data_IF_460327485448
#
_entry.id   IF_460327485448
#
_cell.length_a   1.000
_cell.length_b   1.000
_cell.length_c   1.000
_cell.angle_alpha   90.00
_cell.angle_beta   90.00
_cell.angle_gamma   90.00
#
_symmetry.space_group_name_H-M   'P 1'
#
loop_
_entity.id
_entity.type
_entity.pdbx_description
1 polymer ?
#
# COMPACT_ATOMS: atom_id res chain seq x y z
N UNK A 1 42.13 -25.95 -28.04
CA UNK A 1 42.26 -24.38 -27.64
C UNK A 1 41.30 -23.51 -28.57
N UNK A 2 39.89 -23.88 -28.45
CA UNK A 2 38.77 -22.74 -29.12
C UNK A 2 37.15 -22.62 -28.29
N UNK A 3 37.07 -23.94 -27.10
CA UNK A 3 35.55 -23.57 -26.85
C UNK A 3 35.54 -22.33 -25.89
N UNK A 4 36.46 -21.74 -25.17
CA UNK A 4 37.05 -20.65 -24.58
C UNK A 4 36.34 -18.96 -25.29
N UNK A 5 37.10 -19.29 -26.40
CA UNK A 5 37.23 -18.40 -26.86
C UNK A 5 35.26 -17.70 -27.10
N UNK A 6 34.73 -18.73 -28.07
CA UNK A 6 33.01 -19.14 -27.74
C UNK A 6 32.45 -18.41 -27.02
N UNK A 7 32.37 -18.94 -26.04
CA UNK A 7 31.81 -19.19 -24.90
C UNK A 7 32.00 -17.22 -24.51
N UNK A 8 33.14 -16.34 -24.46
CA UNK A 8 33.26 -15.38 -23.85
C UNK A 8 32.92 -14.03 -24.85
N UNK A 9 32.64 -14.33 -26.32
CA UNK A 9 32.20 -13.80 -26.92
C UNK A 9 30.02 -13.35 -27.03
N UNK A 10 29.68 -14.93 -26.49
CA UNK A 10 28.47 -15.06 -26.53
C UNK A 10 28.26 -14.47 -25.00
N UNK A 11 28.93 -14.20 -23.68
CA UNK A 11 28.31 -13.82 -22.68
C UNK A 11 28.48 -12.33 -23.16
N UNK A 12 29.74 -11.67 -24.00
CA UNK A 12 29.86 -10.24 -23.88
C UNK A 12 28.56 -10.05 -24.99
N UNK A 13 27.99 -10.72 -25.91
CA UNK A 13 26.71 -10.16 -26.41
C UNK A 13 25.62 -10.04 -25.78
N UNK A 14 25.60 -10.98 -24.95
CA UNK A 14 24.50 -11.06 -23.85
C UNK A 14 24.04 -9.90 -23.23
N UNK A 15 25.25 -9.43 -22.67
CA UNK A 15 25.47 -8.37 -21.49
C UNK A 15 25.30 -7.03 -22.50
N UNK A 16 25.20 -6.84 -23.77
CA UNK A 16 25.41 -6.05 -24.59
C UNK A 16 23.45 -5.82 -24.58
N UNK A 17 22.96 -6.69 -24.72
CA UNK A 17 21.41 -7.11 -24.85
C UNK A 17 20.63 -6.79 -24.07
N UNK A 18 21.36 -6.89 -22.76
CA UNK A 18 20.66 -6.68 -21.81
C UNK A 18 20.61 -5.39 -20.64
N UNK A 19 21.77 -4.24 -21.34
CA UNK A 19 22.35 -3.14 -21.08
C UNK A 19 21.45 -2.36 -21.44
N UNK A 20 20.39 -2.52 -23.07
CA UNK A 20 19.48 -2.02 -23.66
C UNK A 20 18.25 -2.19 -22.84
N UNK A 21 18.15 -2.99 -21.92
CA UNK A 21 16.75 -2.90 -21.09
C UNK A 21 16.53 -2.02 -20.36
N UNK A 22 16.50 -0.52 -20.33
CA UNK A 22 16.61 0.55 -19.51
C UNK A 22 15.28 0.65 -19.88
N UNK A 23 14.36 0.29 -19.17
CA UNK A 23 12.92 0.88 -19.03
C UNK A 23 13.12 1.85 -18.65
N UNK A 24 13.50 3.23 -19.30
CA UNK A 24 13.15 4.37 -19.31
C UNK A 24 11.38 4.24 -19.43
N UNK A 25 10.34 4.95 -18.87
CA UNK A 25 9.15 5.30 -19.23
C UNK A 25 9.70 6.76 -19.89
N UNK A 26 9.10 6.00 -21.31
CA UNK A 26 9.61 7.24 -22.64
C UNK A 26 8.21 7.28 -22.94
N UNK A 27 7.58 8.42 -23.22
CA UNK A 27 6.36 8.69 -23.59
C UNK A 27 6.50 8.24 -24.92
N UNK A 28 5.23 7.46 -25.11
CA UNK A 28 4.81 6.92 -26.47
C UNK A 28 4.22 7.93 -27.32
N UNK A 29 5.06 8.63 -27.77
CA UNK A 29 4.75 9.97 -28.73
C UNK A 29 3.94 9.39 -29.87
N UNK A 30 3.66 7.97 -30.43
CA UNK A 30 2.58 7.83 -31.62
C UNK A 30 1.46 7.79 -30.94
N UNK A 31 1.27 7.31 -29.55
CA UNK A 31 -0.04 6.94 -29.17
C UNK A 31 -0.40 8.77 -28.60
N UNK A 32 0.65 9.51 -28.16
CA UNK A 32 -0.32 10.79 -27.58
C UNK A 32 -0.02 11.83 -28.38
N UNK A 33 0.74 11.80 -29.77
CA UNK A 33 0.51 12.66 -30.52
C UNK A 33 -1.06 12.93 -30.77
N UNK A 34 -2.21 11.98 -31.26
CA UNK A 34 -2.70 12.51 -31.91
C UNK A 34 -3.98 13.31 -30.68
N UNK A 35 -4.18 12.38 -29.41
CA UNK A 35 -4.85 12.48 -28.53
C UNK A 35 -4.52 14.47 -27.66
N UNK A 36 -2.77 14.61 -27.65
CA UNK A 36 -2.56 15.70 -27.32
C UNK A 36 -2.92 16.55 -28.21
N UNK A 37 -2.92 16.10 -29.45
CA UNK A 37 -3.08 17.49 -30.54
C UNK A 37 -4.44 18.21 -30.69
N UNK A 38 -5.21 16.96 -30.10
CA UNK A 38 -6.62 17.89 -30.34
C UNK A 38 -6.59 18.58 -29.13
N UNK A 39 -6.26 17.88 -27.70
CA UNK A 39 -6.70 18.91 -26.61
C UNK A 39 -5.66 20.17 -27.04
N UNK A 40 -4.85 19.93 -27.71
CA UNK A 40 -3.76 21.29 -27.66
C UNK A 40 -4.93 22.96 -28.71
N UNK A 41 -5.34 21.58 -29.79
CA UNK A 41 -6.56 22.86 -30.59
C UNK A 41 -7.48 23.56 -29.92
N UNK A 42 -7.78 22.22 -29.11
CA UNK A 42 -9.09 22.54 -28.36
C UNK A 42 -8.41 23.62 -27.02
N UNK A 43 -7.00 24.16 -26.72
CA UNK A 43 -6.55 25.08 -26.06
C UNK A 43 -7.75 24.47 -24.62
N UNK A 44 -6.98 23.54 -24.26
CA UNK A 44 -7.00 22.66 -23.53
C UNK A 44 -5.83 21.63 -22.28
N UNK A 45 -5.09 22.16 -22.98
CA UNK A 45 -3.23 21.52 -23.12
C UNK A 45 -2.32 22.83 -23.50
N UNK A 46 -2.57 24.32 -23.14
CA UNK A 46 -1.85 25.27 -23.40
C UNK A 46 -1.20 25.21 -21.93
N UNK A 47 -0.96 24.36 -21.50
CA UNK A 47 0.16 24.76 -20.42
C UNK A 47 1.45 24.61 -20.11
N UNK A 48 2.12 25.86 -19.42
CA UNK A 48 3.69 25.30 -19.21
C UNK A 48 3.78 25.62 -17.87
N UNK A 49 3.72 24.80 -17.13
CA UNK A 49 3.84 25.33 -15.34
C UNK A 49 5.75 25.88 -15.07
N UNK A 50 5.36 26.99 -15.04
CA UNK A 50 6.39 27.37 -14.21
C UNK A 50 6.27 27.48 -12.88
N UNK A 51 7.82 26.73 -11.96
CA UNK A 51 7.87 26.64 -11.23
C UNK A 51 6.65 26.25 -9.85
N UNK A 52 6.09 25.08 -10.24
CA UNK A 52 5.16 24.11 -9.85
C UNK A 52 3.56 24.71 -9.38
N UNK A 53 3.64 25.50 -10.32
CA UNK A 53 2.38 26.35 -10.29
C UNK A 53 1.69 25.79 -11.27
N UNK A 54 0.41 25.18 -11.29
CA UNK A 54 -0.27 24.18 -12.61
C UNK A 54 -1.91 24.23 -12.52
N UNK A 55 -2.10 25.53 -12.23
CA UNK A 55 -3.51 26.05 -12.31
C UNK A 55 -4.24 25.66 -13.71
N UNK A 56 -3.72 25.16 -14.74
CA UNK A 56 -4.16 24.58 -15.74
C UNK A 56 -4.49 22.78 -16.52
N UNK A 57 -3.38 22.13 -15.47
CA UNK A 57 -3.24 20.97 -15.49
C UNK A 57 -4.21 20.05 -15.45
N UNK A 58 -5.50 20.94 -14.84
CA UNK A 58 -6.29 20.26 -14.51
C UNK A 58 -8.06 19.83 -16.00
N UNK A 59 -7.44 21.15 -16.71
CA UNK A 59 -8.23 21.15 -18.08
C UNK A 59 -7.53 20.21 -19.19
N UNK A 60 -6.50 19.99 -19.16
CA UNK A 60 -5.69 18.96 -19.71
C UNK A 60 -5.81 17.49 -19.19
N UNK A 61 -5.96 17.62 -17.68
CA UNK A 61 -5.93 16.12 -17.23
C UNK A 61 -7.76 15.46 -17.61
N UNK A 62 -8.91 16.84 -17.58
CA UNK A 62 -10.01 16.26 -17.92
C UNK A 62 -10.14 15.84 -19.37
N UNK A 63 -9.06 16.69 -20.33
CA UNK A 63 -9.55 16.48 -21.48
C UNK A 63 -8.53 15.03 -21.92
N UNK A 64 -7.37 14.56 -21.66
CA UNK A 64 -6.63 13.35 -21.74
C UNK A 64 -7.28 12.10 -21.04
N UNK A 65 -7.77 12.51 -19.92
CA UNK A 65 -8.81 11.51 -19.04
C UNK A 65 -7.57 10.51 -18.76
N UNK A 66 -7.98 9.09 -19.18
CA UNK A 66 -7.01 7.64 -18.77
C UNK A 66 -6.03 7.57 -19.48
N UNK A 67 -5.59 8.64 -20.52
CA UNK A 67 -4.10 9.06 -20.94
C UNK A 67 -3.51 9.73 -20.44
N UNK A 68 -3.97 10.54 -19.64
CA UNK A 68 -3.08 11.51 -18.86
C UNK A 68 -1.67 10.86 -17.88
N UNK A 69 -1.54 9.65 -17.63
CA UNK A 69 -0.69 9.47 -16.67
C UNK A 69 0.35 8.90 -17.90
N UNK A 70 -0.25 7.89 -18.84
CA UNK A 70 1.05 8.19 -19.92
C UNK A 70 1.25 8.92 -20.95
N UNK A 71 0.85 10.32 -21.41
CA UNK A 71 0.87 10.93 -21.93
C UNK A 71 1.28 12.37 -21.25
N UNK A 72 0.84 12.69 -19.65
CA UNK A 72 1.56 13.81 -18.94
C UNK A 72 3.02 14.33 -18.82
N UNK A 73 3.84 12.98 -19.17
CA UNK A 73 5.14 13.38 -19.52
C UNK A 73 6.05 14.21 -20.61
N UNK A 74 5.37 13.23 -21.76
CA UNK A 74 4.78 13.92 -23.29
C UNK A 74 4.96 15.86 -23.37
N UNK A 75 3.99 15.92 -22.53
CA UNK A 75 3.86 17.51 -22.07
C UNK A 75 4.31 18.09 -21.32
N UNK A 76 5.45 17.35 -20.37
CA UNK A 76 6.02 18.26 -19.49
C UNK A 76 5.18 18.48 -18.11
N UNK A 77 3.77 18.00 -17.66
CA UNK A 77 2.64 18.24 -17.24
C UNK A 77 2.40 17.45 -16.22
N UNK A 78 2.98 16.18 -15.76
CA UNK A 78 3.26 15.70 -14.51
C UNK A 78 3.38 15.84 -13.60
N UNK A 79 2.59 15.77 -12.27
CA UNK A 79 2.96 16.12 -10.98
C UNK A 79 4.41 15.89 -10.62
N UNK A 80 5.01 17.28 -10.44
CA UNK A 80 6.78 16.55 -9.65
C UNK A 80 6.52 15.47 -8.90
N UNK A 81 7.26 14.25 -9.30
CA UNK A 81 7.25 13.48 -8.78
C UNK A 81 7.61 13.88 -7.20
N UNK A 82 7.00 13.94 -6.32
CA UNK A 82 7.20 14.26 -4.98
C UNK A 82 7.89 12.83 -4.40
N UNK A 83 8.86 12.68 -4.49
CA UNK A 83 9.37 11.26 -3.43
C UNK A 83 8.86 10.70 -1.99
N UNK A 84 7.99 12.16 -1.30
CA UNK A 84 7.47 12.51 -0.52
C UNK A 84 6.13 12.19 -0.29
N UNK A 85 5.65 12.08 -1.36
CA UNK A 85 3.84 11.46 -1.29
C UNK A 85 3.79 10.16 -0.91
N UNK A 86 3.86 9.40 0.11
CA UNK A 86 3.34 8.43 0.78
C UNK A 86 2.34 7.39 -0.29
N UNK A 87 2.96 6.30 -0.81
CA UNK A 87 1.67 5.49 -1.54
C UNK A 87 0.31 5.69 -1.13
N UNK A 88 -0.64 5.28 -1.99
CA UNK A 88 -2.18 5.28 -1.42
C UNK A 88 -1.89 4.36 -0.13
N UNK A 89 -1.18 2.97 -0.52
CA UNK A 89 -1.38 1.88 0.14
C UNK A 89 -0.52 2.01 1.61
N UNK A 90 0.17 3.47 1.85
CA UNK A 90 0.42 3.83 3.36
C UNK A 90 0.01 4.16 4.34
N UNK A 91 -1.31 4.71 3.12
CA UNK A 91 -2.97 5.34 4.32
C UNK A 91 -3.74 4.32 4.33
N UNK A 92 -4.57 4.35 5.61
CA UNK A 92 -5.41 3.68 6.06
C UNK A 92 -6.03 4.10 6.90
N UNK A 93 -7.14 3.44 6.80
CA UNK A 93 -8.60 4.26 7.65
C UNK A 93 -8.86 2.71 9.00
N UNK A 94 -9.23 3.14 9.81
CA UNK A 94 -9.19 1.84 10.67
C UNK A 94 -10.41 2.44 11.68
N UNK A 95 -11.19 1.36 12.28
CA UNK A 95 -12.29 1.38 12.99
C UNK A 95 -12.47 0.52 13.81
N UNK A 96 -12.65 0.10 15.01
CA UNK A 96 -13.52 -0.90 15.87
C UNK A 96 -15.07 -1.07 15.66
N UNK A 97 -15.61 -2.29 15.53
CA UNK A 97 -16.59 -2.39 15.01
C UNK A 97 -17.59 -2.82 16.57
N UNK A 98 -18.76 -2.01 16.36
CA UNK A 98 -19.77 -1.96 17.53
C UNK A 98 -20.47 -3.52 18.36
N UNK A 99 -20.35 -4.20 17.37
CA UNK A 99 -21.09 -5.55 17.29
C UNK A 99 -20.11 -6.77 16.82
N UNK A 100 -19.09 -7.08 17.94
CA UNK A 100 -18.25 -8.13 16.75
C UNK A 100 -18.63 -9.72 17.15
N UNK A 101 -18.63 -10.89 16.27
CA UNK A 101 -19.05 -12.12 17.04
C UNK A 101 -18.15 -13.10 16.45
N UNK A 102 -17.05 -13.26 17.82
CA UNK A 102 -15.70 -13.63 17.50
C UNK A 102 -15.53 -14.68 16.83
N UNK A 103 -16.65 -15.69 17.24
CA UNK A 103 -17.30 -17.12 17.09
C UNK A 103 -17.38 -17.35 15.96
N UNK A 104 -17.97 -16.17 15.08
CA UNK A 104 -18.61 -16.51 13.68
C UNK A 104 -17.32 -16.02 12.61
N UNK A 105 -16.63 -15.11 13.45
CA UNK A 105 -15.12 -14.90 12.62
C UNK A 105 -14.27 -16.02 12.43
N UNK A 106 -13.91 -16.44 13.43
CA UNK A 106 -13.17 -17.88 14.01
C UNK A 106 -13.93 -18.97 12.97
N UNK A 107 -14.98 -19.22 13.04
CA UNK A 107 -15.20 -20.48 12.15
C UNK A 107 -15.44 -20.36 10.36
N UNK A 108 -15.37 -18.85 10.02
CA UNK A 108 -15.14 -18.69 8.78
C UNK A 108 -13.75 -18.08 8.75
N UNK A 109 -12.51 -18.42 9.06
CA UNK A 109 -11.56 -18.34 9.27
C UNK A 109 -10.68 -19.38 9.01
N UNK A 110 -11.17 -20.57 10.42
CA UNK A 110 -10.69 -21.95 10.33
C UNK A 110 -10.58 -22.71 9.16
N UNK A 111 -9.70 -22.92 8.52
CA UNK A 111 -9.96 -24.41 7.25
C UNK A 111 -9.23 -23.69 6.02
N UNK A 112 -9.79 -23.70 5.17
CA UNK A 112 -9.83 -23.38 3.64
C UNK A 112 -10.13 -22.12 3.48
N UNK A 113 -9.27 -21.44 2.93
CA UNK A 113 -10.05 -19.67 2.69
C UNK A 113 -10.99 -19.88 1.34
N UNK A 114 -11.95 -18.97 1.99
CA UNK A 114 -13.37 -18.69 1.42
C UNK A 114 -12.98 -18.35 -0.38
N UNK A 115 -13.86 -18.62 -1.23
CA UNK A 115 -13.72 -17.93 -2.27
C UNK A 115 -13.50 -16.17 -2.45
N UNK A 116 -12.57 -15.62 -3.39
CA UNK A 116 -12.37 -14.22 -3.29
C UNK A 116 -11.53 -13.40 -2.06
N UNK A 117 -11.10 -14.23 -1.10
CA UNK A 117 -10.87 -14.12 0.45
C UNK A 117 -9.36 -14.72 0.55
N UNK A 118 -8.31 -13.84 1.61
CA UNK A 118 -7.35 -14.59 1.33
C UNK A 118 -7.38 -14.20 3.37
N UNK A 119 -7.41 -15.68 4.13
CA UNK A 119 -6.49 -15.51 5.17
C UNK A 119 -5.43 -15.67 5.49
N UNK A 120 -4.86 -14.57 6.79
CA UNK A 120 -3.36 -14.64 6.95
C UNK A 120 -3.49 -14.74 8.53
N UNK A 121 -2.98 -15.49 8.84
CA UNK A 121 -2.46 -15.39 10.47
C UNK A 121 -0.75 -15.55 10.80
N UNK A 122 -0.90 -14.77 12.03
CA UNK A 122 0.31 -14.06 12.28
C UNK A 122 0.58 -14.02 13.11
N UNK A 123 2.01 -14.56 14.34
CA UNK A 123 1.86 -14.02 15.99
C UNK A 123 1.73 -12.54 16.39
N UNK A 124 0.71 -12.46 17.35
CA UNK A 124 0.33 -10.55 17.63
C UNK A 124 1.68 -9.99 17.89
N UNK A 125 2.62 -10.54 18.10
CA UNK A 125 4.37 -9.85 18.64
C UNK A 125 4.76 -9.29 17.44
N UNK A 126 4.72 -9.81 16.07
CA UNK A 126 4.97 -9.07 14.87
C UNK A 126 3.99 -8.11 14.39
N UNK A 127 2.98 -7.73 14.97
CA UNK A 127 1.72 -6.62 14.77
C UNK A 127 2.58 -5.73 15.47
N UNK A 128 3.46 -5.76 16.74
CA UNK A 128 4.20 -4.44 17.27
C UNK A 128 6.01 -4.37 17.00
N UNK A 129 6.06 -5.19 16.61
CA UNK A 129 7.85 -5.09 15.84
C UNK A 129 7.72 -4.03 14.98
N UNK A 130 6.73 -3.61 14.49
CA UNK A 130 7.05 -2.27 13.35
C UNK A 130 6.57 -1.29 13.92
N UNK A 131 6.74 -1.02 15.77
CA UNK A 131 6.24 -0.21 16.38
C UNK A 131 7.57 0.38 17.02
N UNK A 132 8.87 -1.03 17.10
CA UNK A 132 10.15 -0.54 18.20
C UNK A 132 10.86 0.31 17.32
N UNK A 133 11.10 0.66 15.64
CA UNK A 133 11.74 1.41 15.33
C UNK A 133 11.13 2.94 16.17
N UNK A 134 10.51 3.02 16.51
CA UNK A 134 9.84 4.51 17.52
C UNK A 134 10.00 4.27 18.64
N UNK A 135 9.78 3.31 19.54
CA UNK A 135 10.30 3.13 20.82
C UNK A 135 11.76 3.21 21.33
N UNK A 136 12.76 2.70 20.41
CA UNK A 136 13.64 2.92 20.26
C UNK A 136 14.71 4.21 20.40
N UNK A 137 13.75 5.40 19.11
CA UNK A 137 14.31 6.23 19.06
C UNK A 137 14.04 7.28 20.57
N UNK A 138 12.65 7.47 21.22
CA UNK A 138 12.54 7.54 22.14
C UNK A 138 13.39 6.72 23.72
N UNK A 139 13.60 5.76 23.32
CA UNK A 139 14.49 5.15 24.51
C UNK A 139 16.04 6.01 24.31
N UNK A 140 15.85 6.69 23.20
CA UNK A 140 17.54 7.42 23.16
C UNK A 140 17.49 8.29 23.46
N UNK A 141 16.61 8.93 23.93
CA UNK A 141 16.33 10.60 23.85
C UNK A 141 16.32 10.63 25.22
N UNK A 142 15.78 9.52 26.06
CA UNK A 142 16.07 9.59 27.76
C UNK A 142 16.82 9.46 28.10
N UNK A 143 18.10 9.54 28.00
CA UNK A 143 19.25 9.13 28.74
C UNK A 143 19.86 9.96 29.15
N UNK A 144 19.23 11.69 29.61
CA UNK A 144 20.43 12.59 30.20
C UNK A 144 18.60 12.99 31.20
N UNK A 145 19.14 12.43 32.36
CA UNK A 145 18.19 13.43 33.27
C UNK A 145 16.95 12.88 33.83
N UNK A 146 17.13 12.32 35.28
CA UNK A 146 16.88 12.15 36.63
C UNK A 146 15.73 11.09 36.94
N UNK A 147 16.09 10.15 38.30
CA UNK A 147 15.05 9.85 38.89
C UNK A 147 13.64 10.49 39.02
N UNK A 148 12.58 10.01 38.57
CA UNK A 148 11.02 10.60 39.13
C UNK A 148 10.47 9.62 39.50
N UNK A 149 10.45 8.76 39.86
CA UNK A 149 9.05 8.02 40.88
C UNK A 149 7.81 8.22 40.74
N UNK A 150 7.02 7.99 39.50
CA UNK A 150 5.71 8.14 39.04
C UNK A 150 5.02 7.23 39.20
N UNK A 151 3.69 7.36 40.35
CA UNK A 151 3.05 5.96 40.63
C UNK A 151 2.43 5.51 39.21
N UNK A 152 2.45 3.95 40.04
CA UNK A 152 1.87 3.10 38.91
C UNK A 152 0.32 2.89 38.99
N UNK A 153 0.01 3.33 36.81
CA UNK A 153 -1.23 2.32 36.73
C UNK A 153 -1.00 1.41 35.80
N UNK A 154 -0.01 0.59 36.50
CA UNK A 154 -0.12 -0.98 36.04
C UNK A 154 -1.31 -1.99 35.52
N UNK A 155 -1.75 -1.28 34.24
CA UNK A 155 -2.88 -2.02 33.70
C UNK A 155 -2.30 -3.59 33.31
N UNK A 156 -2.02 -3.97 34.61
CA UNK A 156 -2.00 -6.01 34.34
C UNK A 156 -3.32 -6.19 33.65
N UNK A 157 -2.62 -6.31 32.02
CA UNK A 157 -3.23 -7.36 30.95
C UNK A 157 -2.55 -8.39 31.42
N UNK A 158 -3.62 -9.35 31.93
CA UNK A 158 -2.91 -10.96 32.23
C UNK A 158 -1.72 -11.57 31.29
N UNK A 159 -1.43 -11.45 31.22
CA UNK A 159 -0.13 -12.22 30.40
C UNK A 159 0.02 -13.78 30.63
N UNK A 160 -1.25 -14.24 31.21
CA UNK A 160 -1.48 -15.61 30.97
C UNK A 160 -1.21 -16.90 29.97
N UNK A 161 -1.01 -17.66 30.24
CA UNK A 161 -0.33 -18.44 29.08
C UNK A 161 0.11 -18.02 28.15
N UNK A 162 1.18 -18.68 27.35
CA UNK A 162 1.71 -19.22 26.37
C UNK A 162 1.32 -20.48 24.89
N UNK A 163 0.10 -19.70 24.86
CA UNK A 163 -0.58 -20.29 23.46
C UNK A 163 -0.09 -18.75 22.45
N UNK A 164 0.91 -19.07 21.85
CA UNK A 164 1.29 -18.14 20.46
C UNK A 164 -0.13 -17.89 20.09
N UNK A 165 -0.89 -16.64 20.63
CA UNK A 165 -2.06 -15.59 20.36
C UNK A 165 -1.27 -15.98 18.53
N UNK A 166 -2.29 -15.78 17.77
CA UNK A 166 -2.46 -15.73 16.71
C UNK A 166 -3.35 -14.55 15.98
N UNK A 167 -2.90 -13.78 15.65
CA UNK A 167 -3.66 -12.41 15.07
C UNK A 167 -4.38 -13.13 13.70
N UNK A 168 -5.42 -13.05 14.05
CA UNK A 168 -5.80 -13.70 12.10
C UNK A 168 -6.65 -12.59 11.13
N UNK A 169 -6.40 -11.79 10.04
CA UNK A 169 -7.32 -10.78 9.35
C UNK A 169 -7.43 -11.66 8.38
N UNK A 170 -8.24 -11.00 7.46
CA UNK A 170 -8.98 -11.73 6.18
C UNK A 170 -9.08 -10.67 5.06
N UNK A 171 -8.03 -10.53 3.98
CA UNK A 171 -8.19 -9.20 2.78
C UNK A 171 -9.24 -9.97 2.34
N UNK A 172 -10.26 -9.54 1.00
CA UNK A 172 -10.99 -9.36 0.24
C UNK A 172 -10.34 -8.98 -1.36
N UNK A 173 -10.56 -10.10 -1.89
CA UNK A 173 -9.29 -9.61 -3.65
C UNK A 173 -10.20 -8.63 -4.18
N UNK A 174 -11.70 -8.48 -3.80
CA UNK A 174 -12.58 -7.45 -4.64
C UNK A 174 -12.41 -6.07 -3.80
N UNK A 175 -12.10 -4.98 -4.55
CA UNK A 175 -11.73 -3.31 -4.33
C UNK A 175 -12.77 -2.86 -3.71
N UNK A 176 -13.44 -2.37 -2.56
CA UNK A 176 -14.71 -2.03 -2.22
C UNK A 176 -14.07 -0.84 -1.10
N UNK A 177 -15.71 0.43 -1.38
CA UNK A 177 -15.02 1.34 -0.81
C UNK A 177 -15.80 0.59 1.03
N UNK A 178 -14.79 2.10 1.92
CA UNK A 178 -15.09 1.92 3.25
C UNK A 178 -16.25 1.61 4.26
N UNK A 179 -17.26 2.12 3.11
CA UNK A 179 -18.93 1.28 3.78
C UNK A 179 -19.10 0.21 3.73
N UNK A 180 -18.57 -0.64 2.35
CA UNK A 180 -18.74 -1.60 1.86
C UNK A 180 -17.52 -2.80 3.07
N UNK A 181 -16.47 -2.40 3.11
CA UNK A 181 -15.63 -2.94 4.13
C UNK A 181 -15.68 -2.99 5.35
N UNK A 182 -16.74 -1.99 5.90
CA UNK A 182 -16.92 -1.96 7.32
C UNK A 182 -18.39 -3.28 6.86
N UNK A 183 -19.09 -2.73 6.04
CA UNK A 183 -20.29 -4.11 6.68
C UNK A 183 -19.90 -5.64 6.15
N UNK A 184 -18.92 -5.90 5.39
CA UNK A 184 -18.33 -7.12 5.24
C UNK A 184 -17.81 -7.42 6.73
N UNK A 185 -17.21 -6.78 7.17
CA UNK A 185 -16.30 -7.61 8.04
C UNK A 185 -17.01 -7.09 9.76
N UNK A 186 -18.01 -6.55 9.53
CA UNK A 186 -19.72 -6.69 10.49
C UNK A 186 -20.12 -8.24 10.21
N UNK A 187 -20.23 -8.59 9.32
CA UNK A 187 -20.96 -9.40 8.74
C UNK A 187 -20.34 -10.93 8.87
N UNK A 188 -18.89 -11.22 8.88
CA UNK A 188 -17.68 -11.90 8.76
C UNK A 188 -18.09 -11.94 10.55
N UNK A 189 -18.22 -11.29 11.51
CA UNK A 189 -17.87 -10.99 12.82
C UNK A 189 -16.90 -10.87 13.51
N UNK A 190 -15.92 -9.86 12.46
CA UNK A 190 -14.98 -9.11 12.90
C UNK A 190 -14.77 -8.13 13.94
N UNK A 191 -13.53 -7.90 14.90
CA UNK A 191 -13.68 -7.04 15.40
C UNK A 191 -13.20 -5.67 15.48
N UNK A 192 -12.44 -5.40 14.41
CA UNK A 192 -11.97 -3.96 13.67
C UNK A 192 -11.74 -4.47 12.25
N UNK A 193 -12.07 -3.38 11.64
CA UNK A 193 -11.36 -3.24 10.15
C UNK A 193 -10.89 -2.27 9.79
N UNK A 194 -9.75 -2.73 8.86
CA UNK A 194 -8.52 -1.58 8.11
C UNK A 194 -9.01 -0.86 6.91
N UNK A 195 -9.38 -0.26 6.21
CA UNK A 195 -9.48 0.45 4.56
C UNK A 195 -8.65 0.81 4.01
N UNK A 196 -7.12 0.35 3.34
CA UNK A 196 -6.31 0.84 2.90
C UNK A 196 -7.06 2.02 1.94
N UNK A 197 -5.72 3.24 1.90
CA UNK A 197 -6.82 4.30 0.58
C UNK A 197 -6.84 3.78 -0.55
N UNK A 198 -6.23 2.46 -1.06
CA UNK A 198 -6.30 1.87 -2.31
C UNK A 198 -7.22 1.24 -2.71
N UNK A 199 -8.61 0.90 -1.73
CA UNK A 199 -9.58 0.42 -1.57
C UNK A 199 -9.45 -1.15 -1.14
N UNK A 200 -8.18 -0.96 -0.94
CA UNK A 200 -8.25 -2.84 -0.17
C UNK A 200 -9.33 -3.07 1.24
N UNK A 201 -9.39 -4.23 1.68
CA UNK A 201 -10.40 -4.26 2.60
C UNK A 201 -9.58 -5.45 3.83
N UNK A 202 -9.04 -5.27 4.73
CA UNK A 202 -8.89 -5.90 5.79
C UNK A 202 -9.88 -6.02 7.00
N UNK A 203 -10.61 -7.40 7.12
CA UNK A 203 -11.17 -7.36 8.73
C UNK A 203 -10.31 -8.00 9.32
N UNK A 204 -10.37 -7.83 10.76
CA UNK A 204 -9.26 -7.77 12.03
C UNK A 204 -10.03 -8.72 12.91
N UNK A 205 -9.53 -9.69 13.07
CA UNK A 205 -10.20 -10.66 14.01
C UNK A 205 -9.70 -10.08 15.68
N UNK A 206 -10.22 -10.79 16.77
CA UNK A 206 -10.24 -10.64 17.83
C UNK A 206 -9.26 -10.59 19.17
N UNK A 207 -8.40 -11.70 17.94
CA UNK A 207 -6.72 -12.02 18.77
C UNK A 207 -5.46 -10.66 18.35
N UNK A 208 -6.53 -10.11 17.59
CA UNK A 208 -5.25 -8.98 17.12
C UNK A 208 -5.33 -7.55 18.17
N UNK A 209 -4.39 -7.12 18.63
CA UNK A 209 -3.93 -6.00 19.87
C UNK A 209 -4.23 -4.81 19.20
N UNK A 210 -3.81 -4.55 17.88
CA UNK A 210 -3.91 -3.35 16.98
C UNK A 210 -5.09 -3.42 15.75
N UNK A 211 -4.22 -2.83 14.58
CA UNK A 211 -5.27 -2.83 13.84
C UNK A 211 -4.63 -3.86 12.28
N UNK A 212 -4.32 -4.94 13.04
CA UNK A 212 -3.96 -6.23 11.74
C UNK A 212 -2.59 -5.77 11.16
N UNK A 213 -2.43 -5.71 10.34
CA UNK A 213 -1.45 -5.91 8.99
C UNK A 213 -1.44 -4.24 8.08
N UNK A 214 -0.34 -3.91 8.46
CA UNK A 214 0.35 -2.59 7.60
C UNK A 214 0.57 -2.71 6.31
N UNK A 215 0.53 -3.88 5.71
CA UNK A 215 0.85 -4.17 4.14
C UNK A 215 -0.56 -5.14 3.49
N UNK A 216 -0.53 -4.60 2.36
CA UNK A 216 -1.74 -4.55 1.60
C UNK A 216 -1.92 -5.80 1.07
N UNK A 217 -2.62 -6.94 0.68
CA UNK A 217 -2.39 -7.58 0.38
C UNK A 217 -3.88 -8.66 -0.79
N UNK A 218 -4.44 -7.24 -0.57
CA UNK A 218 -5.90 -7.35 -1.98
C UNK A 218 -5.15 -7.69 -3.41
N UNK A 219 -5.71 -8.94 -3.93
CA UNK A 219 -5.30 -9.45 -5.43
C UNK A 219 -5.36 -8.20 -6.79
N UNK A 220 -6.83 -7.28 -6.77
CA UNK A 220 -7.38 -6.65 -8.01
C UNK A 220 -7.30 -4.99 -7.63
N UNK A 221 -6.54 -4.55 -6.58
CA UNK A 221 -6.46 -3.23 -6.44
C UNK A 221 -5.41 -2.51 -6.37
N UNK A 222 -5.63 -1.47 -7.44
CA UNK A 222 -4.30 -0.82 -8.08
C UNK A 222 -3.80 -0.62 -6.92
N UNK A 223 -2.22 -0.02 -7.21
CA UNK A 223 -1.24 0.38 -5.88
C UNK A 223 -0.94 1.66 -6.00
#
# INVERSE_FOLDING_TARGET
>A
MKPIQTQISLFAALLFFFSGLSLSTACNKALCASDVSKCLIQELCQCRPSDGNCSCCKECMLCLGNLWEECCDCVGMCNPKNYSDTPATSKSTVEELYRPIPSLFRALTEGEAPINMMVVSFPVAEELSYHENLVSFLETMQDQHQNISLPGNSIHASYDNTQENMCTVVYFDDCVSIRQCKQYCESMGGSKYRWFHNACCECIGPECVDYGSKAVKCMNCLF
#
